data_IF_987354980837
#
_entry.id   IF_987354980837
#
_cell.length_a   1.000
_cell.length_b   1.000
_cell.length_c   1.000
_cell.angle_alpha   90.00
_cell.angle_beta   90.00
_cell.angle_gamma   90.00
#
_symmetry.space_group_name_H-M   'P 1'
#
loop_
_entity.id
_entity.type
_entity.pdbx_description
1 polymer ?
#
# COMPACT_ATOMS: atom_id res chain seq x y z
N UNK A 1 -42.73 -29.06 -0.74
CA UNK A 1 -42.03 -29.01 -1.79
C UNK A 1 -40.99 -29.76 -1.54
N UNK A 2 -40.71 -30.74 -2.76
CA UNK A 2 -39.77 -31.75 -2.62
C UNK A 2 -38.72 -31.37 -4.14
N UNK A 3 -38.04 -30.43 -3.65
CA UNK A 3 -37.08 -30.38 -4.68
C UNK A 3 -35.59 -31.42 -5.07
N UNK A 4 -36.18 -31.84 -5.92
CA UNK A 4 -35.52 -32.91 -6.89
C UNK A 4 -34.23 -33.18 -6.78
N UNK A 5 -33.89 -34.16 -6.54
CA UNK A 5 -32.53 -34.82 -5.75
C UNK A 5 -31.54 -33.85 -6.73
N UNK A 6 -31.29 -34.02 -7.72
CA UNK A 6 -30.72 -33.83 -8.80
C UNK A 6 -30.30 -31.85 -8.93
N UNK A 7 -31.47 -31.81 -8.63
CA UNK A 7 -31.08 -30.16 -7.81
C UNK A 7 -30.59 -29.81 -6.27
N UNK A 8 -30.60 -30.84 -5.96
CA UNK A 8 -30.42 -30.63 -3.97
C UNK A 8 -28.38 -30.92 -4.81
N UNK A 9 -27.85 -31.81 -5.14
CA UNK A 9 -26.78 -32.58 -6.16
C UNK A 9 -26.02 -31.13 -6.92
N UNK A 10 -26.98 -30.21 -7.52
CA UNK A 10 -26.60 -29.34 -8.00
C UNK A 10 -25.87 -27.98 -7.33
N UNK A 11 -27.22 -27.76 -6.60
CA UNK A 11 -26.87 -26.43 -5.43
C UNK A 11 -25.38 -26.67 -4.50
N UNK A 12 -25.64 -28.46 -3.83
CA UNK A 12 -24.19 -28.59 -2.96
C UNK A 12 -22.97 -28.51 -4.34
N UNK A 13 -22.57 -29.54 -5.11
CA UNK A 13 -22.20 -28.90 -5.98
C UNK A 13 -21.23 -27.59 -6.19
N UNK A 14 -22.28 -26.07 -6.61
CA UNK A 14 -21.55 -25.18 -6.56
C UNK A 14 -21.25 -24.60 -5.17
N UNK A 15 -22.02 -24.57 -4.02
CA UNK A 15 -21.40 -24.56 -2.92
C UNK A 15 -20.05 -24.84 -2.66
N UNK A 16 -19.79 -26.78 -2.74
CA UNK A 16 -18.34 -26.77 -2.80
C UNK A 16 -17.01 -25.91 -3.82
N UNK A 17 -17.66 -26.03 -4.83
CA UNK A 17 -16.71 -25.24 -5.49
C UNK A 17 -16.62 -23.60 -5.53
N UNK A 18 -17.85 -22.70 -5.14
CA UNK A 18 -17.51 -21.59 -4.15
C UNK A 18 -16.49 -21.69 -3.34
N UNK A 19 -16.66 -22.64 -2.22
CA UNK A 19 -15.58 -22.43 -1.33
C UNK A 19 -14.35 -22.87 -1.47
N UNK A 20 -14.11 -23.57 -2.51
CA UNK A 20 -12.73 -23.89 -3.17
C UNK A 20 -11.94 -22.84 -3.44
N UNK A 21 -12.90 -22.87 -4.65
CA UNK A 21 -12.66 -20.90 -5.35
C UNK A 21 -11.86 -20.31 -4.33
N UNK A 22 -12.80 -19.74 -3.43
CA UNK A 22 -12.21 -18.79 -1.76
C UNK A 22 -10.74 -19.26 -1.37
N UNK A 23 -10.60 -20.53 -1.24
CA UNK A 23 -9.75 -21.12 -0.81
C UNK A 23 -8.11 -20.76 -1.69
N UNK A 24 -8.67 -21.32 -3.08
CA UNK A 24 -7.79 -20.68 -3.74
C UNK A 24 -6.78 -19.72 -3.90
N UNK A 25 -8.05 -18.74 -3.79
CA UNK A 25 -7.87 -16.96 -3.87
C UNK A 25 -7.17 -16.65 -2.46
N UNK A 26 -7.47 -17.35 -1.47
CA UNK A 26 -6.37 -16.87 -0.26
C UNK A 26 -5.65 -17.44 -0.32
N UNK A 27 -4.85 -18.72 -1.27
CA UNK A 27 -3.53 -18.87 -1.45
C UNK A 27 -2.71 -17.92 -2.40
N UNK A 28 -3.12 -17.21 -3.34
CA UNK A 28 -3.21 -16.96 -4.43
C UNK A 28 -2.37 -15.34 -3.59
N UNK A 29 -3.53 -14.79 -3.10
CA UNK A 29 -3.52 -13.86 -2.20
C UNK A 29 -2.16 -13.35 -0.91
N UNK A 30 -2.30 -14.52 -0.09
CA UNK A 30 -1.03 -14.90 0.41
C UNK A 30 0.38 -14.98 -0.02
N UNK A 31 0.77 -15.62 -1.40
CA UNK A 31 1.97 -15.50 -2.04
C UNK A 31 1.75 -14.28 -2.47
N UNK A 32 1.21 -13.88 -3.34
CA UNK A 32 1.35 -12.48 -3.57
C UNK A 32 1.82 -11.56 -2.36
N UNK A 33 1.04 -11.06 -1.79
CA UNK A 33 1.42 -9.99 -0.79
C UNK A 33 2.65 -10.01 0.01
N UNK A 34 2.97 -11.73 0.26
CA UNK A 34 4.32 -12.00 0.67
C UNK A 34 5.11 -11.27 -0.18
N UNK A 35 5.04 -11.85 -1.63
CA UNK A 35 5.67 -11.40 -2.37
C UNK A 35 6.54 -9.81 -2.31
N UNK A 36 5.17 -9.27 -2.80
CA UNK A 36 5.23 -7.65 -2.16
C UNK A 36 6.31 -6.92 -0.92
N UNK A 37 5.35 -8.05 0.08
CA UNK A 37 6.26 -7.76 0.89
C UNK A 37 7.54 -7.95 0.87
N UNK A 38 8.29 -8.67 0.25
CA UNK A 38 9.80 -9.39 0.33
C UNK A 38 10.28 -8.19 -0.71
N UNK A 39 9.71 -7.74 -1.85
CA UNK A 39 10.37 -6.73 -2.77
C UNK A 39 10.64 -5.93 -2.18
N UNK A 40 9.76 -5.36 -1.17
CA UNK A 40 9.73 -3.74 -0.44
C UNK A 40 10.84 -4.05 0.45
N UNK A 41 10.48 -4.85 1.21
CA UNK A 41 11.96 -4.97 1.86
C UNK A 41 13.35 -5.39 1.78
N UNK A 42 13.28 -5.46 0.62
CA UNK A 42 14.86 -6.19 -0.51
C UNK A 42 14.95 -4.34 -0.87
N UNK A 43 14.41 -3.67 -1.44
CA UNK A 43 14.58 -2.04 -1.86
C UNK A 43 15.04 -1.84 -0.23
N UNK A 44 14.31 -1.89 0.36
CA UNK A 44 14.27 -0.75 1.44
C UNK A 44 15.74 -1.17 2.31
N UNK A 45 16.28 -2.71 2.09
CA UNK A 45 17.73 -2.58 2.70
C UNK A 45 18.85 -2.87 1.86
N UNK A 46 18.46 -1.80 1.01
CA UNK A 46 19.93 -1.29 -0.49
C UNK A 46 20.04 0.45 0.51
N UNK A 47 18.80 1.00 1.26
CA UNK A 47 19.11 2.34 1.19
C UNK A 47 20.35 2.37 2.41
N UNK A 48 20.74 3.82 2.26
CA UNK A 48 21.56 3.94 3.45
C UNK A 48 21.10 4.67 4.59
N UNK A 49 20.10 4.42 4.99
CA UNK A 49 18.69 5.04 6.00
C UNK A 49 18.48 4.12 6.61
N UNK A 50 18.57 3.49 8.25
CA UNK A 50 18.24 3.16 9.13
C UNK A 50 16.68 3.41 9.74
N UNK A 51 15.80 2.10 8.93
CA UNK A 51 14.76 1.90 9.65
C UNK A 51 14.19 2.22 10.95
N UNK A 52 13.11 2.47 11.70
CA UNK A 52 12.75 2.50 13.02
C UNK A 52 12.33 0.94 13.30
N UNK A 53 12.05 0.76 15.10
CA UNK A 53 11.85 -0.17 14.84
C UNK A 53 10.38 -0.95 14.67
N UNK A 54 9.74 0.17 14.99
CA UNK A 54 8.08 0.27 14.35
C UNK A 54 7.73 -0.57 13.14
N UNK A 55 8.72 -0.79 12.22
CA UNK A 55 8.45 -0.74 10.51
C UNK A 55 7.82 -2.33 10.92
N UNK A 56 6.87 -2.48 10.06
CA UNK A 56 6.08 -3.79 9.56
C UNK A 56 6.03 -4.39 8.24
N UNK A 57 6.34 -5.11 8.05
CA UNK A 57 6.11 -6.05 6.59
C UNK A 57 5.32 -7.16 6.46
N UNK A 58 4.08 -7.60 7.19
CA UNK A 58 3.18 -8.59 7.09
C UNK A 58 1.98 -7.95 6.60
N UNK A 59 2.16 -7.82 5.10
CA UNK A 59 1.26 -7.11 4.37
C UNK A 59 -0.17 -8.24 4.40
N UNK A 60 -0.05 -9.50 4.31
CA UNK A 60 -1.15 -10.23 3.99
C UNK A 60 -2.00 -10.48 5.15
N UNK A 61 -1.15 -10.44 6.82
CA UNK A 61 -1.85 -10.25 7.91
C UNK A 61 -3.07 -9.32 8.53
N UNK A 62 -1.98 -8.02 8.22
CA UNK A 62 -2.66 -6.70 8.58
C UNK A 62 -3.26 -5.61 7.42
N UNK A 63 -3.09 -6.52 6.41
CA UNK A 63 -3.54 -5.44 4.98
C UNK A 63 -2.84 -3.95 4.49
N UNK A 64 -1.32 -4.08 4.98
CA UNK A 64 -0.67 -3.00 4.75
C UNK A 64 0.67 -4.00 4.84
N UNK A 65 2.02 -3.01 4.47
CA UNK A 65 3.23 -2.71 5.09
C UNK A 65 3.20 -1.37 5.52
N UNK A 66 4.04 -0.93 6.59
CA UNK A 66 4.26 0.11 6.97
C UNK A 66 5.84 0.64 7.44
N UNK A 67 6.68 1.47 7.34
CA UNK A 67 7.77 1.58 7.60
C UNK A 67 8.49 3.42 7.94
N UNK A 68 9.31 3.60 8.47
CA UNK A 68 9.51 4.96 8.91
C UNK A 68 11.47 5.04 8.96
N UNK A 69 11.77 5.85 9.35
CA UNK A 69 12.94 6.34 9.36
C UNK A 69 13.90 6.64 10.65
N UNK A 70 14.62 5.96 11.35
CA UNK A 70 15.32 6.30 12.93
C UNK A 70 15.32 7.53 12.83
N UNK A 71 16.28 8.58 11.66
CA UNK A 71 16.10 9.54 11.56
C UNK A 71 14.71 10.56 11.95
N UNK A 72 13.61 9.70 11.25
CA UNK A 72 12.44 11.00 11.65
C UNK A 72 11.71 10.28 13.13
N UNK A 73 12.33 9.40 14.02
CA UNK A 73 11.91 9.83 15.24
C UNK A 73 12.22 10.89 16.41
N UNK A 74 11.34 11.54 17.34
CA UNK A 74 11.36 12.63 17.82
C UNK A 74 10.61 12.41 19.26
N UNK A 75 11.27 12.04 20.11
CA UNK A 75 10.89 12.11 21.70
C UNK A 75 10.17 10.28 21.40
N UNK A 76 10.67 9.04 20.83
CA UNK A 76 10.25 8.02 20.39
C UNK A 76 8.99 8.10 19.36
N UNK A 77 8.64 8.89 18.69
CA UNK A 77 7.57 9.31 18.25
C UNK A 77 7.93 9.74 16.48
N UNK A 78 7.25 8.43 15.82
CA UNK A 78 7.08 8.87 14.61
C UNK A 78 6.41 10.61 13.95
N UNK A 79 7.84 11.03 13.22
CA UNK A 79 7.36 12.71 12.54
C UNK A 79 6.96 12.36 11.22
N UNK A 80 7.19 11.38 10.72
CA UNK A 80 6.45 10.54 9.66
C UNK A 80 6.99 9.42 8.90
N UNK A 81 5.68 8.44 8.16
CA UNK A 81 6.13 7.04 7.72
C UNK A 81 5.42 7.12 6.73
N UNK A 82 5.70 5.48 6.31
CA UNK A 82 5.03 5.49 4.64
C UNK A 82 4.69 4.22 5.14
N UNK A 83 3.52 4.12 4.16
CA UNK A 83 2.58 2.86 3.86
C UNK A 83 2.03 2.23 2.53
N UNK A 84 2.26 0.93 2.14
CA UNK A 84 1.64 0.49 1.33
C UNK A 84 0.56 -0.15 1.70
N UNK A 85 -0.72 0.38 1.35
CA UNK A 85 -2.22 -0.08 1.43
C UNK A 85 -2.75 0.04 0.04
N UNK A 86 -3.78 -0.46 0.39
CA UNK A 86 -5.44 -0.54 -0.73
C UNK A 86 -6.00 0.89 -0.67
N UNK A 87 -6.43 1.21 -2.02
CA UNK A 87 -6.67 3.02 -2.18
C UNK A 87 -7.94 3.56 -1.44
N UNK A 88 -9.09 2.50 -1.57
CA UNK A 88 -9.66 2.62 -0.69
C UNK A 88 -10.15 1.88 0.67
N UNK A 89 -10.59 2.30 2.10
CA UNK A 89 -11.05 1.71 3.18
C UNK A 89 -12.22 0.63 2.71
N UNK A 90 -11.16 -0.30 2.91
CA UNK A 90 -12.18 -1.56 3.08
C UNK A 90 -13.81 -1.66 4.11
N UNK A 91 -14.01 -0.81 3.72
CA UNK A 91 -15.34 -0.63 5.05
C UNK A 91 -16.78 -1.79 4.47
N UNK A 92 -16.41 -2.44 4.39
CA UNK A 92 -16.96 -3.94 3.55
C UNK A 92 -16.48 -5.04 3.40
N UNK A 93 -15.99 -6.08 4.61
CA UNK A 93 -15.58 -7.40 4.58
C UNK A 93 -15.85 -8.11 3.64
N UNK A 94 -14.92 -8.73 2.93
CA UNK A 94 -14.72 -10.17 1.68
C UNK A 94 -13.90 -9.14 0.61
N UNK A 95 -12.89 -8.95 0.81
CA UNK A 95 -11.97 -8.04 -0.42
C UNK A 95 -11.07 -8.79 -1.22
N UNK A 96 -11.04 -9.70 -1.69
CA UNK A 96 -10.28 -10.80 -2.54
C UNK A 96 -8.96 -9.83 -2.95
N UNK A 97 -7.91 -9.56 -2.40
CA UNK A 97 -6.85 -8.92 -2.20
C UNK A 97 -6.43 -8.62 -3.66
N UNK A 98 -6.27 -9.64 -4.48
CA UNK A 98 -6.27 -10.21 -6.12
C UNK A 98 -6.69 -8.90 -6.68
N UNK A 99 -8.23 -8.62 -6.63
CA UNK A 99 -9.08 -7.62 -6.99
C UNK A 99 -8.55 -5.96 -7.16
N UNK A 100 -7.92 -5.50 -5.65
CA UNK A 100 -7.18 -4.47 -5.46
C UNK A 100 -6.04 -4.33 -6.17
N UNK A 101 -5.02 -5.25 -5.84
CA UNK A 101 -3.76 -5.11 -6.16
C UNK A 101 -3.72 -4.96 -7.59
N UNK A 102 -4.74 -5.48 -8.80
CA UNK A 102 -5.06 -5.36 -10.19
C UNK A 102 -6.00 -4.45 -10.46
N UNK A 103 -6.76 -3.76 -10.05
CA UNK A 103 -7.71 -2.60 -10.13
C UNK A 103 -8.45 -3.44 -11.15
N UNK A 104 -9.14 -4.88 -10.69
CA UNK A 104 -10.12 -5.62 -11.82
C UNK A 104 -11.53 -5.00 -11.64
N UNK A 105 -11.88 -4.55 -10.58
CA UNK A 105 -13.70 -4.11 -10.18
C UNK A 105 -13.42 -2.63 -10.69
N UNK A 106 -13.13 -1.94 -9.75
CA UNK A 106 -13.05 0.01 -10.18
C UNK A 106 -11.49 0.21 -10.57
N UNK A 107 -11.52 1.30 -11.62
CA UNK A 107 -10.96 2.23 -12.08
C UNK A 107 -10.05 2.62 -10.95
N UNK A 108 -10.48 3.10 -9.53
CA UNK A 108 -9.93 3.30 -8.80
C UNK A 108 -8.86 2.49 -7.97
N UNK A 109 -9.23 1.15 -7.82
CA UNK A 109 -8.93 0.19 -7.09
C UNK A 109 -7.34 -0.02 -7.89
N UNK A 110 -6.29 0.34 -6.57
CA UNK A 110 -4.77 0.12 -6.79
C UNK A 110 -3.98 -0.28 -5.33
N UNK A 111 -2.96 -0.08 -4.87
CA UNK A 111 -2.29 -0.18 -3.88
C UNK A 111 -1.66 1.39 -4.23
N UNK A 112 -1.45 1.59 -2.99
CA UNK A 112 -0.94 3.09 -2.52
C UNK A 112 0.36 3.22 -2.00
N UNK A 113 1.34 3.78 -2.15
CA UNK A 113 2.51 4.24 -1.43
C UNK A 113 2.40 5.47 -0.87
N UNK A 114 1.89 5.62 0.20
CA UNK A 114 1.74 7.12 1.09
C UNK A 114 2.94 7.14 2.18
N UNK A 115 2.72 8.78 2.05
CA UNK A 115 3.90 9.29 3.23
C UNK A 115 2.80 9.73 4.20
N UNK A 116 3.20 9.68 5.46
CA UNK A 116 2.11 10.60 6.66
C UNK A 116 2.94 10.91 7.34
N UNK A 117 2.82 12.52 7.34
CA UNK A 117 3.69 13.36 8.40
C UNK A 117 2.59 13.22 9.65
N UNK A 118 3.09 13.05 10.83
CA UNK A 118 2.30 13.07 12.18
C UNK A 118 2.32 14.68 12.36
N UNK A 119 0.90 15.09 12.33
CA UNK A 119 0.84 16.48 12.27
C UNK A 119 1.12 16.85 13.95
N UNK A 120 0.63 15.89 14.68
CA UNK A 120 0.66 16.15 16.20
C UNK A 120 1.84 16.29 17.09
N UNK A 121 2.75 15.17 16.25
CA UNK A 121 3.74 15.23 16.54
C UNK A 121 5.04 16.04 16.43
N UNK A 122 4.43 16.75 15.20
CA UNK A 122 5.09 18.02 14.70
C UNK A 122 4.08 19.07 15.47
N UNK A 123 3.22 19.38 16.34
CA UNK A 123 2.65 20.29 17.60
C UNK A 123 1.74 21.20 16.49
N UNK A 124 1.39 20.79 15.27
CA UNK A 124 0.81 21.19 14.69
C UNK A 124 -0.96 21.26 14.63
N UNK A 125 -1.34 22.09 14.36
CA UNK A 125 -2.78 22.32 14.73
C UNK A 125 -3.67 21.72 13.36
N UNK A 126 -4.14 20.90 13.17
CA UNK A 126 -4.88 20.12 12.12
C UNK A 126 -5.31 20.98 10.13
N UNK A 127 -5.85 22.11 10.87
CA UNK A 127 -6.01 23.59 10.03
C UNK A 127 -4.61 24.09 9.58
N UNK A 128 -3.94 24.34 10.13
CA UNK A 128 -2.35 24.86 9.73
C UNK A 128 -1.80 23.95 9.20
N UNK A 129 -1.53 22.52 9.59
CA UNK A 129 -0.92 21.29 9.05
C UNK A 129 -1.57 21.66 7.67
N UNK A 130 -2.71 21.09 7.27
CA UNK A 130 -2.72 20.69 5.85
C UNK A 130 -2.68 21.58 4.84
N UNK A 131 -2.56 23.05 5.40
CA UNK A 131 -2.07 24.35 4.80
C UNK A 131 -1.13 24.15 4.09
N UNK A 132 -0.46 24.18 5.16
CA UNK A 132 1.37 23.80 5.40
C UNK A 132 1.95 22.78 4.28
N UNK A 133 1.14 21.87 4.38
CA UNK A 133 1.39 20.42 4.02
C UNK A 133 1.32 20.33 2.11
N UNK A 134 0.20 21.04 2.22
CA UNK A 134 0.10 21.23 0.90
C UNK A 134 1.06 22.66 0.31
N UNK A 135 1.47 23.17 1.01
CA UNK A 135 2.15 24.18 0.35
C UNK A 135 3.58 23.46 0.19
N UNK A 136 4.23 23.16 0.87
CA UNK A 136 5.40 22.26 0.99
C UNK A 136 5.21 20.60 -0.09
N UNK A 137 4.60 20.39 -0.23
CA UNK A 137 3.89 19.47 -1.50
C UNK A 137 3.98 20.15 -2.68
N UNK A 138 3.45 21.36 -2.66
CA UNK A 138 3.62 22.05 -4.40
C UNK A 138 4.89 23.14 -4.40
N UNK A 139 5.72 22.80 -3.69
CA UNK A 139 7.23 23.54 -3.78
C UNK A 139 7.96 22.52 -4.14
N UNK A 140 7.46 21.23 -3.77
CA UNK A 140 8.37 20.14 -4.02
C UNK A 140 8.73 19.90 -5.20
N UNK A 141 9.65 19.00 -5.59
CA UNK A 141 9.62 17.71 -6.78
C UNK A 141 8.08 16.71 -6.70
N UNK A 142 7.77 16.23 -5.83
CA UNK A 142 7.28 15.34 -6.47
C UNK A 142 5.99 15.63 -6.81
N UNK A 143 5.24 16.71 -7.22
CA UNK A 143 3.96 16.41 -8.32
C UNK A 143 4.29 16.05 -9.75
N UNK A 144 6.01 16.28 -9.84
CA UNK A 144 6.12 16.25 -11.22
C UNK A 144 6.66 15.13 -11.36
N UNK A 145 7.56 14.50 -10.02
CA UNK A 145 7.55 13.12 -10.34
C UNK A 145 6.14 11.70 -10.16
N UNK A 146 4.90 12.62 -10.26
CA UNK A 146 3.69 11.93 -9.93
C UNK A 146 3.13 11.40 -8.86
N UNK A 147 3.27 11.78 -7.75
CA UNK A 147 2.82 12.02 -6.31
C UNK A 147 1.70 13.28 -6.08
N UNK A 148 1.11 12.59 -5.87
CA UNK A 148 -0.61 13.21 -5.37
C UNK A 148 -0.87 13.49 -3.96
N UNK A 149 -1.55 15.02 -3.64
CA UNK A 149 -1.79 14.93 -2.29
C UNK A 149 -3.56 14.15 -2.14
N UNK A 150 -3.34 13.42 -0.90
CA UNK A 150 -4.32 12.39 -0.94
C UNK A 150 -5.71 14.00 -0.78
N UNK A 151 -7.09 13.17 -1.21
CA UNK A 151 -8.08 13.92 -1.12
C UNK A 151 -8.30 14.39 0.36
N UNK A 152 -8.01 14.05 1.60
CA UNK A 152 -8.03 14.63 2.98
C UNK A 152 -7.40 15.66 3.23
N UNK A 153 -6.28 15.70 2.93
CA UNK A 153 -4.96 16.15 2.81
C UNK A 153 -4.24 16.18 4.03
N UNK A 154 -4.61 14.70 4.38
CA UNK A 154 -3.25 14.07 4.98
C UNK A 154 -2.12 13.07 4.92
N UNK A 155 -2.38 13.03 3.26
CA UNK A 155 -1.05 12.41 3.12
C UNK A 155 -0.37 12.93 1.94
N UNK A 156 0.90 12.39 1.31
CA UNK A 156 0.99 12.23 -0.16
C UNK A 156 0.77 10.51 -0.68
N UNK A 157 0.80 10.56 -1.58
CA UNK A 157 0.12 9.08 -2.43
C UNK A 157 0.60 8.85 -3.72
N UNK A 158 1.31 7.79 -4.22
CA UNK A 158 1.58 7.21 -5.07
C UNK A 158 0.95 5.99 -5.62
N UNK A 159 0.29 5.17 -6.76
CA UNK A 159 -0.82 4.56 -6.95
C UNK A 159 -0.22 4.03 -8.07
N UNK A 160 -0.11 2.79 -7.80
CA UNK A 160 0.52 1.77 -8.61
C UNK A 160 -0.59 0.38 -8.63
N UNK A 161 -0.13 -0.18 -9.98
CA UNK A 161 -0.91 -1.65 -9.81
C UNK A 161 -0.42 -2.77 -10.41
N UNK A 162 -1.01 -4.23 -10.28
CA UNK A 162 0.38 -4.94 -10.47
C UNK A 162 -1.02 -5.73 -12.05
N UNK A 163 -0.13 -6.14 -13.16
CA UNK A 163 -0.85 -6.43 -14.33
C UNK A 163 -1.34 -8.16 -13.90
N UNK A 164 -3.03 -8.36 -13.34
CA UNK A 164 -3.08 -10.17 -13.71
C UNK A 164 -2.80 -10.88 -14.74
N UNK A 165 -2.65 -10.44 -15.51
CA UNK A 165 -1.52 -11.51 -16.56
C UNK A 165 -0.31 -11.79 -16.36
N UNK A 166 0.51 -10.79 -15.93
CA UNK A 166 1.95 -11.35 -15.48
C UNK A 166 1.66 -12.59 -14.23
N UNK A 167 0.51 -12.20 -13.39
CA UNK A 167 0.36 -13.19 -12.00
C UNK A 167 0.13 -14.16 -13.00
N UNK A 168 -1.24 -14.14 -13.43
CA UNK A 168 -1.55 -15.84 -14.29
C UNK A 168 -0.80 -16.56 -14.75
N UNK A 169 0.29 -16.12 -15.76
CA UNK A 169 1.26 -16.53 -16.26
C UNK A 169 2.30 -16.83 -15.44
N UNK A 170 2.64 -16.29 -14.16
CA UNK A 170 3.78 -16.56 -13.14
C UNK A 170 3.55 -17.20 -12.13
N UNK A 171 2.30 -17.78 -11.51
CA UNK A 171 1.74 -18.03 -10.37
C UNK A 171 2.00 -19.95 -10.34
N UNK A 172 2.79 -20.37 -9.44
CA UNK A 172 3.08 -19.65 -7.94
C UNK A 172 4.52 -19.24 -7.77
N UNK A 173 4.86 -19.32 -8.77
CA UNK A 173 6.72 -19.65 -8.57
C UNK A 173 7.54 -18.09 -9.08
N UNK A 174 7.38 -17.94 -10.22
CA UNK A 174 7.60 -16.94 -11.06
C UNK A 174 7.33 -15.83 -11.10
N UNK A 175 6.88 -14.67 -10.51
CA UNK A 175 5.89 -13.45 -10.07
C UNK A 175 7.14 -12.03 -9.96
N UNK A 176 8.32 -12.87 -10.93
CA UNK A 176 9.48 -11.44 -11.23
C UNK A 176 8.51 -10.65 -12.19
N UNK A 177 8.29 -10.87 -13.21
CA UNK A 177 7.35 -10.04 -14.11
C UNK A 177 5.89 -9.03 -13.11
N UNK A 178 5.26 -9.91 -12.63
CA UNK A 178 4.22 -9.70 -11.82
C UNK A 178 4.76 -8.57 -10.35
N UNK A 179 6.21 -8.13 -10.42
CA UNK A 179 6.18 -7.50 -9.22
C UNK A 179 7.15 -6.25 -9.85
N UNK A 180 7.62 -5.90 -11.41
CA UNK A 180 7.91 -4.69 -11.79
C UNK A 180 7.40 -3.21 -11.22
N UNK A 181 6.00 -3.69 -10.84
CA UNK A 181 5.29 -2.24 -10.59
C UNK A 181 5.87 -1.98 -8.86
N UNK A 182 6.10 -2.66 -8.38
CA UNK A 182 6.65 -2.69 -7.03
C UNK A 182 7.69 -2.25 -6.89
N UNK A 183 8.51 -2.55 -7.69
CA UNK A 183 9.96 -2.78 -7.43
C UNK A 183 10.17 -1.14 -8.63
N UNK A 184 9.37 -0.94 -10.13
CA UNK A 184 9.31 0.54 -9.67
C UNK A 184 8.77 1.47 -9.41
N UNK A 185 8.00 1.48 -8.30
CA UNK A 185 7.67 2.36 -7.08
C UNK A 185 8.54 2.65 -6.28
N UNK A 186 9.06 1.70 -6.04
CA UNK A 186 10.22 1.75 -4.41
C UNK A 186 11.32 2.63 -5.20
N UNK A 187 11.72 2.11 -6.58
CA UNK A 187 12.95 3.26 -6.93
C UNK A 187 12.25 4.37 -7.27
N UNK A 188 11.32 4.69 -7.79
CA UNK A 188 10.69 6.23 -7.74
C UNK A 188 10.26 6.73 -6.15
N UNK A 189 9.65 6.01 -5.14
CA UNK A 189 10.42 6.28 -4.15
C UNK A 189 11.84 7.09 -3.48
N UNK A 190 13.14 5.71 -3.71
CA UNK A 190 14.13 6.05 -3.43
C UNK A 190 14.71 7.40 -4.33
N UNK A 191 14.23 7.55 -5.17
CA UNK A 191 14.87 9.51 -6.01
C UNK A 191 13.99 10.14 -5.41
N UNK A 192 12.57 10.29 -4.75
CA UNK A 192 11.71 10.86 -4.18
C UNK A 192 12.32 11.38 -2.54
N UNK A 193 12.77 10.39 -1.62
CA UNK A 193 13.18 10.49 -0.80
C UNK A 193 13.56 11.79 -0.35
N UNK A 194 14.79 12.44 -0.81
CA UNK A 194 15.29 13.87 -0.38
C UNK A 194 14.67 15.02 -0.22
N UNK A 195 13.30 14.62 -1.30
CA UNK A 195 12.12 15.46 -1.38
C UNK A 195 11.05 15.08 0.24
N UNK A 196 10.37 13.81 0.94
CA UNK A 196 10.12 14.17 1.44
C UNK A 196 10.77 14.24 2.78
N UNK A 197 12.00 14.16 3.20
CA UNK A 197 13.07 14.73 4.23
C UNK A 197 12.66 16.57 3.78
N UNK A 198 12.73 17.31 2.77
CA UNK A 198 12.43 18.24 2.66
C UNK A 198 11.31 18.78 3.21
N UNK A 199 10.46 17.90 2.72
CA UNK A 199 8.44 18.57 3.31
C UNK A 199 8.57 18.19 4.49
N UNK A 200 9.31 16.93 5.58
CA UNK A 200 8.86 17.03 6.91
C UNK A 200 9.85 18.02 7.36
N UNK A 201 11.39 18.70 7.04
CA UNK A 201 11.68 19.77 7.63
C UNK A 201 10.98 20.96 7.50
N UNK A 202 10.24 21.40 6.59
CA UNK A 202 9.02 22.52 6.03
C UNK A 202 8.55 22.68 7.23
N UNK A 203 8.03 21.40 7.88
CA UNK A 203 6.82 21.25 8.67
C UNK A 203 7.39 21.32 10.10
N UNK A 204 8.54 21.02 10.07
CA UNK A 204 9.02 21.18 11.78
C UNK A 204 9.26 23.00 11.58
N UNK A 205 10.09 23.61 10.88
CA UNK A 205 10.74 24.74 10.68
C UNK A 205 9.45 25.66 11.25
N UNK A 206 8.31 25.42 10.94
CA UNK A 206 7.20 26.44 11.11
C UNK A 206 6.31 25.94 12.68
N UNK A 207 6.62 24.89 12.90
CA UNK A 207 5.87 24.84 14.52
C UNK A 207 5.90 25.25 15.42
#
# INVERSE_FOLDING_TARGET
>A
MKYNQQLTQLVISNIENHERAKLVLDEVNQVLLARIAKEVQASLSTLPHTLDEESHFKFYDEGYIDFGFASWLEEEQRLGYFSIEASETADEADHEWLTHVCGLVDSSNCLLLRFYPHYRTLGLKAVVFKSRFKEAFLHSQLPEQGYKLSADGYAIEYPFKLNHQDILQGYPHDLEQAMVPVTNTMLAFEHALPEFEKVLATLKEKA
#
